data_IF_792845268516
#
_entry.id   IF_792845268516
#
_cell.length_a   1.000
_cell.length_b   1.000
_cell.length_c   1.000
_cell.angle_alpha   90.00
_cell.angle_beta   90.00
_cell.angle_gamma   90.00
#
_symmetry.space_group_name_H-M   'P 1'
#
loop_
_entity.id
_entity.type
_entity.pdbx_description
1 polymer ?
#
# COMPACT_ATOMS: atom_id res chain seq x y z
N UNK A 1 6.64 -19.51 -10.09
CA UNK A 1 5.37 -19.20 -10.53
C UNK A 1 5.56 -18.07 -9.17
N UNK A 2 6.16 -17.87 -8.17
CA UNK A 2 6.28 -15.88 -7.83
C UNK A 2 5.88 -14.94 -8.21
N UNK A 3 7.31 -15.20 -9.51
CA UNK A 3 7.48 -14.30 -10.25
C UNK A 3 6.14 -13.79 -10.85
N UNK A 4 5.51 -14.44 -11.42
CA UNK A 4 3.92 -13.67 -12.50
C UNK A 4 3.15 -13.34 -11.72
N UNK A 5 2.88 -13.45 -10.03
CA UNK A 5 2.30 -12.58 -9.22
C UNK A 5 2.58 -11.77 -8.37
N UNK A 6 3.83 -11.33 -8.35
CA UNK A 6 4.01 -9.99 -7.86
C UNK A 6 3.62 -9.08 -9.10
N UNK A 7 4.28 -9.59 -10.50
CA UNK A 7 4.44 -9.01 -11.26
C UNK A 7 2.80 -8.42 -11.51
N UNK A 8 1.69 -8.97 -11.85
CA UNK A 8 0.48 -8.62 -11.68
C UNK A 8 -0.13 -7.43 -11.01
N UNK A 9 0.14 -6.78 -9.81
CA UNK A 9 0.16 -5.56 -8.94
C UNK A 9 1.05 -4.52 -9.88
N UNK A 10 2.51 -4.91 -10.33
CA UNK A 10 3.45 -4.29 -10.51
C UNK A 10 3.09 -3.85 -12.09
N UNK A 11 2.40 -5.07 -12.93
CA UNK A 11 1.45 -4.87 -13.81
C UNK A 11 0.49 -4.13 -14.17
N UNK A 12 0.00 -3.81 -13.07
CA UNK A 12 -1.64 -2.83 -12.95
C UNK A 12 -0.68 -1.53 -12.50
N UNK A 13 0.46 -1.21 -12.03
CA UNK A 13 1.78 -0.09 -11.94
C UNK A 13 2.70 -0.25 -12.89
N UNK A 14 2.90 -1.59 -13.76
CA UNK A 14 4.20 -1.17 -14.33
C UNK A 14 3.74 -2.16 -16.01
N UNK A 15 3.92 -1.42 -16.74
CA UNK A 15 3.82 -2.07 -18.05
C UNK A 15 2.82 -2.50 -19.03
N UNK A 16 2.57 -1.16 -19.67
CA UNK A 16 2.73 -1.07 -21.25
C UNK A 16 4.54 -1.19 -21.21
N UNK A 17 5.64 -1.37 -21.62
CA UNK A 17 6.36 -1.09 -22.38
C UNK A 17 5.76 -1.66 -23.70
N UNK A 18 5.49 0.21 -24.49
CA UNK A 18 5.81 -0.02 -25.89
C UNK A 18 6.45 -1.35 -26.58
N UNK A 19 6.14 -2.34 -26.80
CA UNK A 19 6.59 -2.75 -28.16
C UNK A 19 7.49 -2.46 -28.93
N UNK A 20 8.63 -2.12 -29.19
CA UNK A 20 9.33 -0.84 -30.10
C UNK A 20 8.85 -1.59 -31.70
N UNK A 21 7.65 -0.25 -32.09
CA UNK A 21 7.41 -0.46 -33.39
C UNK A 21 7.45 0.74 -33.86
N UNK A 22 8.44 1.59 -33.74
CA UNK A 22 8.93 3.28 -33.95
C UNK A 22 8.11 3.67 -35.05
N UNK A 23 6.90 4.05 -35.11
CA UNK A 23 6.78 5.37 -36.07
C UNK A 23 7.16 6.44 -35.04
N UNK A 24 8.33 6.96 -35.01
CA UNK A 24 8.57 8.16 -34.21
C UNK A 24 8.34 9.86 -34.72
N UNK A 25 7.22 9.79 -34.44
CA UNK A 25 6.59 11.62 -34.73
C UNK A 25 8.20 12.48 -35.17
N UNK A 26 8.23 12.83 -36.01
CA UNK A 26 9.43 13.78 -36.63
C UNK A 26 8.52 15.21 -36.11
N UNK A 27 9.61 16.14 -35.30
CA UNK A 27 8.76 17.46 -35.16
C UNK A 27 9.85 18.25 -35.87
N UNK A 28 9.37 18.41 -37.08
CA UNK A 28 9.88 19.72 -37.93
C UNK A 28 9.77 21.17 -37.62
N UNK A 29 11.03 21.46 -36.89
CA UNK A 29 11.21 22.84 -36.59
C UNK A 29 11.80 23.86 -37.93
N UNK A 30 11.43 24.84 -37.92
CA UNK A 30 12.58 25.51 -39.11
C UNK A 30 13.41 26.06 -38.98
N UNK A 31 14.56 26.38 -39.54
CA UNK A 31 15.66 27.58 -38.91
C UNK A 31 15.07 28.57 -38.93
N UNK A 32 14.26 29.61 -39.19
CA UNK A 32 13.75 30.49 -38.94
C UNK A 32 13.10 30.87 -37.72
N UNK A 33 12.09 30.05 -37.58
CA UNK A 33 11.25 29.23 -36.02
C UNK A 33 12.81 29.84 -35.10
N UNK A 34 13.82 29.21 -35.14
CA UNK A 34 14.81 28.95 -34.36
C UNK A 34 15.46 30.19 -34.22
N UNK A 35 15.93 30.79 -35.16
CA UNK A 35 15.80 32.07 -35.51
C UNK A 35 15.41 33.06 -34.02
N UNK A 36 14.02 33.22 -34.62
CA UNK A 36 13.50 33.89 -33.98
C UNK A 36 13.33 33.43 -32.20
N UNK A 37 13.14 32.41 -32.04
CA UNK A 37 13.11 31.90 -31.10
C UNK A 37 14.25 32.63 -29.97
N UNK A 38 15.75 32.47 -30.79
CA UNK A 38 17.08 32.64 -30.23
C UNK A 38 17.20 34.35 -29.54
N UNK A 39 16.75 35.18 -30.63
CA UNK A 39 16.45 36.45 -30.56
C UNK A 39 15.69 37.05 -29.11
N UNK A 40 14.75 36.35 -28.79
CA UNK A 40 14.16 36.30 -27.86
C UNK A 40 14.16 35.59 -26.42
N UNK A 41 15.49 34.72 -26.88
CA UNK A 41 15.86 34.49 -25.70
C UNK A 41 17.18 35.30 -25.29
N UNK A 42 17.97 36.28 -26.13
CA UNK A 42 18.60 37.26 -25.99
C UNK A 42 18.10 38.23 -25.63
N UNK A 43 17.22 38.62 -25.56
CA UNK A 43 16.35 39.41 -24.92
C UNK A 43 15.99 39.08 -23.43
N UNK A 44 15.55 37.80 -23.13
CA UNK A 44 14.90 37.10 -21.38
C UNK A 44 15.61 35.97 -21.09
N UNK A 45 16.92 35.64 -21.39
CA UNK A 45 17.51 34.47 -20.98
C UNK A 45 17.16 33.41 -19.57
N UNK A 46 16.60 34.47 -18.61
CA UNK A 46 15.83 33.97 -17.55
C UNK A 46 14.59 32.94 -17.66
N UNK A 47 14.21 33.18 -18.70
CA UNK A 47 12.84 32.03 -19.62
C UNK A 47 12.80 31.60 -20.46
N UNK A 48 14.13 31.09 -20.53
CA UNK A 48 14.58 30.03 -21.93
C UNK A 48 13.27 29.11 -21.71
N UNK A 49 12.92 28.14 -20.48
CA UNK A 49 12.78 26.81 -20.37
C UNK A 49 11.24 26.89 -20.37
N UNK A 50 10.92 28.36 -19.75
CA UNK A 50 9.14 28.65 -19.76
C UNK A 50 8.51 28.87 -21.22
N UNK A 51 9.22 29.82 -21.87
CA UNK A 51 8.99 29.80 -23.18
C UNK A 51 9.27 28.31 -23.89
N UNK A 52 10.08 27.50 -24.14
CA UNK A 52 10.14 26.62 -24.49
C UNK A 52 8.76 25.39 -24.24
N UNK A 53 8.92 25.43 -22.54
CA UNK A 53 7.42 24.80 -22.64
C UNK A 53 6.14 25.29 -22.83
N UNK A 54 6.42 26.58 -23.26
CA UNK A 54 4.77 26.87 -23.85
C UNK A 54 5.04 26.51 -25.07
N UNK A 55 6.13 26.53 -25.88
CA UNK A 55 6.22 26.42 -27.13
C UNK A 55 5.43 24.79 -27.68
N UNK A 56 5.91 23.96 -26.37
CA UNK A 56 6.00 22.40 -26.55
C UNK A 56 4.48 22.31 -25.93
N UNK A 57 3.83 22.92 -25.76
CA UNK A 57 2.38 22.69 -25.07
C UNK A 57 1.37 23.10 -26.20
N UNK A 58 1.47 24.11 -27.02
CA UNK A 58 1.03 24.55 -28.13
C UNK A 58 1.19 23.68 -29.10
N UNK A 59 2.07 23.19 -29.65
CA UNK A 59 2.07 22.45 -31.17
C UNK A 59 1.36 20.65 -30.30
N UNK A 60 2.10 19.94 -29.10
CA UNK A 60 1.30 19.40 -29.03
C UNK A 60 -0.27 19.59 -28.74
N UNK A 61 -0.85 20.73 -28.12
CA UNK A 61 -2.35 20.72 -28.02
C UNK A 61 -2.88 20.99 -29.65
N UNK A 62 -2.03 21.43 -30.83
CA UNK A 62 -2.69 21.86 -31.99
C UNK A 62 -2.75 20.07 -32.59
N UNK A 63 -1.57 19.10 -32.51
CA UNK A 63 -1.29 17.50 -32.95
C UNK A 63 -2.47 17.07 -32.26
N UNK A 64 -2.62 17.23 -30.96
CA UNK A 64 -4.20 16.47 -30.60
C UNK A 64 -5.55 16.96 -31.19
N UNK A 65 -5.31 17.84 -31.21
CA UNK A 65 -6.66 18.21 -32.30
C UNK A 65 -6.11 18.22 -33.40
N UNK A 66 -5.38 17.98 -34.08
CA UNK A 66 -5.36 17.66 -35.77
C UNK A 66 -6.28 15.65 -35.91
N UNK A 67 -5.45 15.42 -34.80
CA UNK A 67 -5.71 13.87 -34.49
C UNK A 67 -7.64 13.85 -34.49
N UNK A 68 -8.16 14.52 -33.73
CA UNK A 68 -9.17 13.99 -33.30
C UNK A 68 -10.29 14.86 -34.82
N UNK A 69 -9.92 15.68 -35.66
CA UNK A 69 -10.37 16.58 -36.46
C UNK A 69 -10.72 15.16 -37.76
N UNK A 70 -8.87 14.15 -37.91
CA UNK A 70 -9.05 12.93 -38.12
C UNK A 70 -9.64 11.97 -38.33
N UNK A 71 -9.78 11.81 -37.39
CA UNK A 71 -11.00 10.79 -36.53
C UNK A 71 -12.06 11.16 -37.02
N UNK A 72 -12.49 12.43 -36.89
CA UNK A 72 -14.05 12.95 -37.06
C UNK A 72 -14.52 12.96 -38.64
N UNK A 73 -13.10 12.93 -39.41
CA UNK A 73 -13.03 12.82 -41.05
C UNK A 73 -13.57 11.71 -41.53
N UNK A 74 -13.01 10.55 -40.88
CA UNK A 74 -12.92 9.51 -40.65
C UNK A 74 -14.30 8.73 -40.55
N UNK A 75 -14.94 9.41 -39.12
CA UNK A 75 -16.27 8.82 -38.99
C UNK A 75 -17.17 9.76 -39.76
N UNK A 76 -17.42 10.12 -40.19
CA UNK A 76 -17.92 11.32 -41.13
C UNK A 76 -17.52 10.54 -43.03
N UNK A 77 -16.53 10.30 -42.88
CA UNK A 77 -16.57 9.50 -44.40
C UNK A 77 -16.46 10.11 -45.21
N UNK A 78 -16.11 11.79 -45.30
CA UNK A 78 -16.05 13.36 -45.91
C UNK A 78 -14.82 14.02 -45.32
N UNK A 79 -14.22 14.84 -46.28
CA UNK A 79 -12.95 15.94 -45.59
C UNK A 79 -14.04 16.86 -45.12
N UNK A 80 -13.39 17.98 -44.69
CA UNK A 80 -14.19 19.41 -44.10
C UNK A 80 -14.55 20.28 -45.25
N UNK A 81 -15.70 20.66 -45.21
CA UNK A 81 -16.55 21.67 -47.09
C UNK A 81 -16.97 20.91 -47.89
N UNK A 82 -16.76 19.23 -47.75
CA UNK A 82 -17.16 18.43 -48.73
C UNK A 82 -18.79 18.78 -48.54
N UNK A 83 -19.52 19.20 -49.61
CA UNK A 83 -21.04 18.66 -49.54
C UNK A 83 -21.41 16.98 -50.67
N UNK A 84 -22.12 16.33 -49.71
CA UNK A 84 -22.52 15.17 -50.07
C UNK A 84 -23.54 15.11 -50.17
N UNK A 85 -25.00 14.73 -51.11
CA UNK A 85 -26.30 14.48 -50.86
C UNK A 85 -26.64 13.33 -50.50
N UNK A 86 -27.98 13.61 -49.28
CA UNK A 86 -28.21 13.01 -48.57
C UNK A 86 -27.11 12.33 -47.32
N UNK A 87 -25.99 13.14 -47.12
CA UNK A 87 -25.38 12.77 -45.48
C UNK A 87 -26.45 13.22 -44.84
N UNK A 88 -26.57 12.21 -43.43
CA UNK A 88 -27.08 11.78 -42.32
C UNK A 88 -26.55 12.72 -41.59
N UNK A 89 -25.30 13.03 -41.19
CA UNK A 89 -24.51 13.49 -40.03
C UNK A 89 -23.47 14.81 -40.41
N UNK A 90 -23.08 15.87 -40.31
CA UNK A 90 -22.37 16.69 -40.43
C UNK A 90 -21.51 17.27 -39.17
N UNK A 91 -20.28 18.11 -39.19
CA UNK A 91 -19.08 19.14 -38.18
C UNK A 91 -20.08 19.82 -38.02
N UNK A 92 -20.11 20.19 -36.04
CA UNK A 92 -20.81 21.13 -35.87
C UNK A 92 -19.99 22.04 -35.35
N UNK A 93 -18.83 22.19 -35.16
CA UNK A 93 -17.79 23.19 -34.65
C UNK A 93 -16.77 22.35 -33.93
N UNK A 94 -15.91 22.40 -32.69
CA UNK A 94 -14.97 22.52 -31.83
C UNK A 94 -15.47 22.64 -30.51
N UNK A 95 -15.27 22.58 -29.36
CA UNK A 95 -15.12 23.28 -28.11
C UNK A 95 -14.11 23.08 -27.16
N UNK A 96 -13.39 24.30 -27.22
CA UNK A 96 -11.88 23.88 -26.25
C UNK A 96 -12.14 23.14 -24.96
N UNK A 97 -11.53 22.68 -24.55
CA UNK A 97 -10.86 22.18 -23.24
C UNK A 97 -9.29 21.98 -23.08
N UNK A 98 -9.07 22.64 -21.22
CA UNK A 98 -7.24 21.99 -21.03
C UNK A 98 -7.76 20.52 -20.69
N UNK A 99 -6.38 20.01 -21.06
CA UNK A 99 -6.02 18.57 -21.03
C UNK A 99 -4.55 18.30 -20.69
N UNK A 100 -4.35 17.34 -19.04
CA UNK A 100 -2.74 17.36 -18.63
C UNK A 100 -2.33 15.87 -19.13
N UNK A 101 -0.90 16.65 -19.84
CA UNK A 101 0.10 15.45 -20.16
C UNK A 101 0.98 15.14 -19.59
N UNK A 102 1.44 14.07 -18.56
CA UNK A 102 2.52 13.90 -17.98
C UNK A 102 3.91 14.18 -18.76
N UNK A 103 5.13 15.18 -17.91
CA UNK A 103 6.07 15.34 -18.68
C UNK A 103 5.99 16.68 -19.82
N UNK A 104 4.84 16.94 -19.80
CA UNK A 104 3.89 18.45 -20.95
C UNK A 104 3.41 19.47 -20.30
N UNK A 105 2.47 18.94 -19.53
CA UNK A 105 1.48 19.92 -18.47
C UNK A 105 0.33 20.17 -19.79
N UNK A 106 -0.42 20.89 -18.76
CA UNK A 106 -1.47 21.17 -19.32
C UNK A 106 -1.16 21.81 -20.69
N UNK A 107 -1.98 21.01 -21.98
CA UNK A 107 -2.60 21.55 -22.92
C UNK A 107 -3.89 22.22 -23.54
N UNK A 108 -4.12 22.93 -24.19
CA UNK A 108 -5.34 23.61 -25.19
C UNK A 108 -5.90 22.76 -26.13
N UNK A 109 -6.64 21.63 -26.27
CA UNK A 109 -7.01 21.19 -27.23
C UNK A 109 -8.59 21.87 -27.96
N UNK A 110 -8.49 21.49 -29.55
CA UNK A 110 -9.93 21.79 -29.34
C UNK A 110 -10.55 20.18 -29.76
N UNK A 111 -11.71 20.25 -29.18
CA UNK A 111 -12.66 18.61 -29.49
C UNK A 111 -13.99 18.88 -30.62
N UNK A 112 -13.82 18.11 -31.59
CA UNK A 112 -14.67 18.15 -32.84
C UNK A 112 -16.00 18.04 -32.51
N UNK A 113 -17.20 18.02 -32.51
CA UNK A 113 -17.98 17.38 -32.65
C UNK A 113 -19.20 17.52 -34.03
N UNK A 114 -19.93 16.27 -33.93
CA UNK A 114 -21.26 16.27 -34.78
C UNK A 114 -22.21 16.81 -34.95
N UNK A 115 -23.27 17.03 -35.67
CA UNK A 115 -24.26 17.24 -35.47
C UNK A 115 -25.22 16.53 -34.50
N UNK A 116 -25.38 15.32 -34.45
CA UNK A 116 -25.84 14.38 -33.83
C UNK A 116 -25.44 14.16 -32.66
N UNK A 117 -24.39 14.43 -32.41
CA UNK A 117 -23.39 14.40 -30.55
C UNK A 117 -23.16 12.64 -30.32
N UNK A 118 -23.28 11.91 -31.63
CA UNK A 118 -22.92 10.66 -31.40
C UNK A 118 -21.31 10.16 -31.57
N UNK A 119 -20.31 11.16 -32.39
CA UNK A 119 -18.92 11.04 -32.22
C UNK A 119 -18.44 11.19 -30.88
N UNK A 120 -17.63 10.52 -30.73
CA UNK A 120 -16.69 10.15 -29.45
C UNK A 120 -15.24 9.89 -30.07
N UNK A 121 -14.67 11.11 -29.51
CA UNK A 121 -12.86 11.30 -29.80
C UNK A 121 -12.35 9.79 -28.80
N UNK A 122 -11.59 8.90 -29.17
CA UNK A 122 -10.69 7.92 -28.40
C UNK A 122 -9.80 8.55 -28.47
N UNK A 123 -8.84 9.53 -28.70
CA UNK A 123 -7.82 10.51 -28.73
C UNK A 123 -7.20 10.50 -27.53
N UNK A 124 -8.42 11.06 -26.63
CA UNK A 124 -8.66 12.00 -25.26
C UNK A 124 -9.60 11.19 -24.79
N UNK A 125 -9.57 11.05 -23.23
CA UNK A 125 -11.14 10.40 -22.48
C UNK A 125 -12.02 11.74 -22.67
N UNK A 126 -13.17 11.50 -22.64
CA UNK A 126 -14.53 12.43 -22.64
C UNK A 126 -14.70 12.99 -20.69
N UNK A 127 -14.81 12.06 -19.94
CA UNK A 127 -14.70 12.60 -18.74
C UNK A 127 -13.58 12.91 -17.86
N UNK A 128 -12.19 12.37 -18.15
CA UNK A 128 -11.02 12.66 -17.79
C UNK A 128 -10.43 13.86 -18.20
N UNK A 129 -9.59 14.81 -17.01
CA UNK A 129 -9.17 16.17 -18.35
C UNK A 129 -7.48 15.95 -18.11
N UNK A 130 -7.29 14.53 -17.54
CA UNK A 130 -5.91 14.34 -17.75
C UNK A 130 -5.37 12.79 -18.29
N UNK A 131 -4.43 12.36 -18.83
CA UNK A 131 -3.86 11.35 -19.15
C UNK A 131 -3.85 9.92 -17.88
N UNK A 132 -3.85 8.90 -18.31
CA UNK A 132 -4.15 7.49 -17.35
C UNK A 132 -2.80 7.55 -16.52
N UNK A 133 -1.27 7.88 -17.16
CA UNK A 133 -0.18 7.72 -16.64
C UNK A 133 -0.02 8.83 -15.16
N UNK A 134 -0.70 9.85 -15.27
CA UNK A 134 -0.57 11.12 -14.34
C UNK A 134 -1.78 10.71 -13.33
N UNK A 135 -2.81 10.09 -13.97
CA UNK A 135 -3.73 8.88 -12.65
C UNK A 135 -3.11 8.32 -12.15
N UNK A 136 -2.12 7.71 -12.36
CA UNK A 136 -1.26 6.18 -11.52
C UNK A 136 -0.36 7.23 -10.73
N UNK A 137 0.57 7.79 -11.42
CA UNK A 137 1.53 8.78 -10.38
C UNK A 137 1.04 9.38 -8.98
N UNK A 138 -0.11 9.81 -9.49
CA UNK A 138 -1.05 10.36 -8.27
C UNK A 138 -1.59 9.12 -6.79
N UNK A 139 -1.88 7.99 -7.84
CA UNK A 139 -2.60 7.48 -7.41
C UNK A 139 -1.18 6.59 -6.06
N UNK A 140 0.14 6.46 -6.81
CA UNK A 140 1.32 5.98 -5.92
C UNK A 140 1.84 7.24 -5.01
N UNK A 141 1.47 7.98 -5.69
CA UNK A 141 1.88 9.16 -4.57
C UNK A 141 1.06 9.22 -3.45
N UNK A 142 -0.40 9.21 -3.36
CA UNK A 142 -1.20 9.07 -2.19
C UNK A 142 -0.95 7.61 -1.59
N UNK A 143 -0.46 6.79 -2.12
CA UNK A 143 -0.48 5.05 -1.31
C UNK A 143 0.81 5.05 -0.84
N UNK A 144 1.76 6.24 -1.30
CA UNK A 144 3.17 6.87 -0.93
C UNK A 144 2.91 7.40 0.76
N UNK A 145 1.92 7.89 0.66
CA UNK A 145 0.97 8.57 1.92
C UNK A 145 1.22 9.95 1.75
N UNK A 146 1.04 10.61 0.50
CA UNK A 146 0.87 12.03 0.70
C UNK A 146 -0.67 12.31 0.33
N UNK A 147 -0.88 13.27 0.97
CA UNK A 147 -2.64 13.69 1.11
C UNK A 147 -2.69 14.37 -0.05
N UNK A 148 -4.60 13.81 -0.09
CA UNK A 148 -5.00 14.16 -1.59
C UNK A 148 -5.24 15.87 -1.59
N UNK A 149 -5.01 16.66 0.06
CA UNK A 149 -5.37 18.10 -0.49
C UNK A 149 -3.56 18.46 -0.74
N UNK A 150 -2.46 17.78 -0.13
CA UNK A 150 -1.17 17.67 -0.79
C UNK A 150 -1.36 17.50 -2.34
N UNK A 151 -1.28 16.43 -2.81
CA UNK A 151 -1.56 16.26 -4.17
C UNK A 151 -1.93 17.20 -5.09
N UNK A 152 -3.31 18.02 -4.43
CA UNK A 152 -4.23 18.77 -5.28
C UNK A 152 -3.40 20.05 -5.06
N UNK A 153 -2.75 20.35 -3.89
CA UNK A 153 -1.85 21.18 -4.40
C UNK A 153 -0.58 21.37 -4.96
N UNK A 154 0.43 20.23 -5.31
CA UNK A 154 1.41 19.59 -5.77
C UNK A 154 1.14 19.67 -7.13
N UNK A 155 -0.29 19.13 -7.55
CA UNK A 155 -0.55 19.00 -9.37
C UNK A 155 -0.54 19.93 -10.25
N UNK A 156 -0.84 20.87 -9.45
CA UNK A 156 -0.64 22.56 -10.53
C UNK A 156 0.58 22.76 -10.75
N UNK A 157 1.63 22.47 -10.31
CA UNK A 157 3.14 22.32 -10.31
C UNK A 157 3.74 21.54 -11.15
N UNK A 158 3.66 19.88 -10.69
CA UNK A 158 4.26 19.08 -12.42
C UNK A 158 3.44 19.14 -13.09
N UNK A 159 2.15 19.63 -13.78
CA UNK A 159 1.11 18.64 -14.43
C UNK A 159 0.34 19.80 -15.28
N UNK A 160 0.49 21.83 -14.63
CA UNK A 160 -0.09 22.82 -15.09
C UNK A 160 -1.40 22.88 -14.51
N UNK A 161 -1.78 21.88 -13.81
CA UNK A 161 -3.50 21.93 -13.47
C UNK A 161 -3.42 21.10 -12.48
N UNK A 162 -4.83 22.16 -11.16
CA UNK A 162 -5.24 21.46 -9.89
C UNK A 162 -6.02 20.22 -10.18
N UNK A 163 -5.61 19.68 -9.72
CA UNK A 163 -6.70 18.30 -9.41
C UNK A 163 -6.92 18.28 -8.21
N UNK A 164 -8.67 17.84 -8.04
CA UNK A 164 -9.23 18.31 -6.95
C UNK A 164 -9.34 16.65 -5.94
N UNK A 165 -9.09 17.07 -4.39
CA UNK A 165 -9.22 16.19 -3.59
C UNK A 165 -10.06 14.78 -4.15
N UNK A 166 -11.30 15.21 -4.82
CA UNK A 166 -12.44 14.11 -5.45
C UNK A 166 -12.08 13.69 -6.39
N UNK A 167 -11.37 13.96 -7.38
CA UNK A 167 -10.87 13.07 -8.23
C UNK A 167 -9.55 12.41 -8.09
N UNK A 168 -8.45 12.63 -6.99
CA UNK A 168 -7.49 11.79 -6.92
C UNK A 168 -8.33 11.10 -5.98
N UNK A 169 -9.40 11.12 -5.04
CA UNK A 169 -9.76 9.54 -4.02
C UNK A 169 -10.33 8.93 -5.90
N UNK A 170 -11.66 9.22 -6.45
CA UNK A 170 -12.00 8.30 -7.38
C UNK A 170 -10.59 7.73 -8.28
N UNK A 171 -9.55 8.07 -8.44
CA UNK A 171 -8.65 7.20 -9.17
C UNK A 171 -8.28 6.30 -8.53
N UNK A 172 -7.88 6.63 -7.05
CA UNK A 172 -7.82 5.90 -6.00
C UNK A 172 -9.01 4.62 -6.01
N UNK A 173 -10.17 4.54 -6.22
CA UNK A 173 -11.24 3.27 -6.38
C UNK A 173 -10.91 2.40 -6.77
N UNK A 174 -10.21 2.68 -8.40
CA UNK A 174 -10.15 1.68 -9.23
C UNK A 174 -9.15 0.33 -8.61
N UNK A 175 -8.17 1.06 -7.39
CA UNK A 175 -7.24 0.08 -6.65
C UNK A 175 -8.42 -0.64 -5.75
N UNK A 176 -9.41 -0.55 -5.24
CA UNK A 176 -10.36 -1.52 -4.20
C UNK A 176 -10.66 -3.06 -4.75
N UNK A 177 -10.52 -2.43 -5.86
CA UNK A 177 -10.92 -4.34 -6.78
C UNK A 177 -9.56 -4.74 -6.58
N UNK A 178 -8.81 -4.56 -6.79
CA UNK A 178 -7.54 -5.05 -6.85
C UNK A 178 -6.73 -5.26 -5.36
N UNK A 179 -6.99 -4.73 -3.90
CA UNK A 179 -7.17 -4.69 -3.15
C UNK A 179 -8.03 -5.90 -2.48
N UNK A 180 -8.77 -5.98 -2.73
CA UNK A 180 -10.16 -7.01 -2.18
C UNK A 180 -9.73 -8.04 -3.00
N UNK A 181 -9.29 -8.53 -3.95
CA UNK A 181 -8.75 -9.17 -4.97
C UNK A 181 -7.41 -10.27 -4.28
N UNK A 182 -6.52 -9.15 -3.87
CA UNK A 182 -5.22 -9.14 -2.93
C UNK A 182 -5.68 -10.03 -1.37
N UNK A 183 -6.62 -9.13 -1.08
CA UNK A 183 -7.31 -9.92 0.66
C UNK A 183 -7.72 -10.83 1.00
N UNK A 184 -8.77 -11.62 -0.22
CA UNK A 184 -8.85 -12.63 -0.21
C UNK A 184 -8.42 -13.99 -1.67
N UNK A 185 -7.34 -13.72 -1.29
CA UNK A 185 -6.67 -14.02 -2.08
C UNK A 185 -6.65 -15.87 -1.45
N UNK A 186 -6.71 -16.99 -2.57
CA UNK A 186 -6.26 -18.02 -2.14
C UNK A 186 -5.02 -18.43 -1.45
N UNK A 187 -5.16 -19.25 -0.58
CA UNK A 187 -3.78 -19.61 0.56
C UNK A 187 -3.20 -20.76 0.47
N UNK A 188 -4.18 -21.71 -0.41
CA UNK A 188 -3.79 -23.35 -0.83
C UNK A 188 -2.52 -23.68 -1.52
N UNK A 189 -1.52 -22.88 -2.06
CA UNK A 189 -0.51 -22.69 -2.54
C UNK A 189 0.18 -22.46 -1.44
N UNK A 190 0.30 -21.60 -0.38
CA UNK A 190 0.84 -21.45 0.50
C UNK A 190 1.33 -22.35 1.76
N UNK A 191 2.57 -22.76 1.80
CA UNK A 191 2.80 -23.63 2.77
C UNK A 191 3.60 -22.97 4.30
N UNK A 192 2.68 -22.39 5.09
CA UNK A 192 2.56 -21.84 6.32
C UNK A 192 3.06 -22.54 7.05
N UNK A 193 4.60 -22.50 7.99
CA UNK A 193 5.31 -23.10 8.94
C UNK A 193 4.73 -22.50 10.40
N UNK A 194 4.80 -21.30 9.99
CA UNK A 194 4.75 -19.59 11.55
C UNK A 194 3.95 -19.01 11.14
N UNK A 195 2.87 -18.35 12.11
CA UNK A 195 1.82 -17.44 12.38
C UNK A 195 2.76 -16.27 13.14
N UNK A 196 2.54 -15.02 12.57
CA UNK A 196 2.97 -13.68 13.56
C UNK A 196 1.79 -13.06 13.64
N UNK A 197 0.80 -12.62 15.15
CA UNK A 197 -0.54 -12.18 14.40
C UNK A 197 -0.36 -10.99 15.87
N UNK A 198 -0.53 -10.10 15.50
CA UNK A 198 -0.83 -8.58 16.35
C UNK A 198 -2.11 -8.07 15.83
N UNK A 199 -2.27 -6.57 16.85
CA UNK A 199 -3.88 -5.91 16.63
C UNK A 199 -2.76 -4.69 16.46
N UNK A 200 -3.70 -3.68 15.80
CA UNK A 200 -3.16 -2.53 15.05
C UNK A 200 -4.39 -1.94 15.25
N UNK A 201 -3.71 -0.64 16.44
CA UNK A 201 -5.30 0.68 16.48
C UNK A 201 -5.15 1.76 15.18
N UNK A 202 -6.36 2.10 14.88
CA UNK A 202 -6.02 3.13 13.70
C UNK A 202 -7.72 4.26 14.22
N UNK A 203 -7.08 5.36 14.12
CA UNK A 203 -8.42 6.74 14.18
C UNK A 203 -8.92 6.50 12.90
N UNK A 204 -10.24 5.91 12.76
CA UNK A 204 -10.84 5.92 11.37
C UNK A 204 -12.42 6.78 11.44
N UNK A 205 -12.45 7.32 10.24
CA UNK A 205 -13.86 7.71 10.57
C UNK A 205 -15.35 6.80 9.46
N UNK A 206 -15.98 6.53 10.75
CA UNK A 206 -16.90 5.44 10.69
C UNK A 206 -18.12 6.44 10.54
N UNK A 207 -18.95 6.81 9.43
CA UNK A 207 -19.99 7.77 9.48
C UNK A 207 -19.22 8.92 9.66
N UNK A 208 -20.67 9.13 10.44
CA UNK A 208 -19.99 10.79 10.98
C UNK A 208 -19.06 10.77 12.90
N UNK A 209 -18.90 9.41 13.14
CA UNK A 209 -17.47 9.49 14.03
C UNK A 209 -16.54 9.11 13.96
N UNK A 210 -15.64 9.54 14.72
CA UNK A 210 -14.36 9.29 14.83
C UNK A 210 -13.95 7.76 15.86
N UNK A 211 -13.73 6.95 15.49
CA UNK A 211 -13.35 5.82 15.93
C UNK A 211 -12.13 5.34 16.22
N UNK A 212 -11.40 4.61 17.44
CA UNK A 212 -10.21 4.05 17.25
C UNK A 212 -10.74 2.18 16.89
N UNK A 213 -9.85 2.11 15.64
CA UNK A 213 -10.75 0.62 15.49
C UNK A 213 -9.59 -0.18 15.36
N UNK A 214 -9.54 -1.34 15.53
CA UNK A 214 -8.12 -2.23 15.66
C UNK A 214 -8.83 -3.31 14.16
N UNK A 215 -7.13 -3.16 13.57
CA UNK A 215 -6.97 -4.16 12.54
C UNK A 215 -6.43 -5.24 13.23
N UNK A 216 -6.57 -6.42 12.96
CA UNK A 216 -5.92 -7.72 13.26
C UNK A 216 -5.23 -8.11 11.93
N UNK A 217 -3.98 -8.53 12.06
CA UNK A 217 -2.75 -8.82 11.03
C UNK A 217 -2.59 -10.08 11.18
N UNK A 218 -2.06 -10.95 10.05
CA UNK A 218 -1.72 -11.70 10.19
C UNK A 218 -0.42 -12.13 9.26
N UNK A 219 1.23 -12.33 9.46
CA UNK A 219 2.37 -12.57 8.55
C UNK A 219 2.31 -14.14 8.67
N UNK A 220 2.56 -14.71 7.67
CA UNK A 220 2.63 -16.32 7.50
C UNK A 220 4.49 -16.26 7.16
N UNK A 221 5.29 -17.21 7.85
CA UNK A 221 6.54 -17.29 7.19
C UNK A 221 6.42 -19.14 6.80
N UNK A 222 6.57 -19.47 5.28
CA UNK A 222 6.79 -20.52 4.59
C UNK A 222 8.01 -21.47 5.40
N UNK A 223 7.56 -22.21 4.78
CA UNK A 223 8.75 -23.50 4.69
C UNK A 223 10.34 -23.02 4.13
N UNK A 224 9.92 -22.14 3.09
CA UNK A 224 11.55 -21.74 2.62
C UNK A 224 12.13 -20.40 3.31
N UNK A 225 11.24 -20.19 4.29
CA UNK A 225 11.35 -18.46 4.74
C UNK A 225 11.17 -17.14 4.18
N UNK A 226 9.89 -17.35 3.18
CA UNK A 226 9.30 -16.50 2.75
C UNK A 226 8.28 -15.76 3.89
N UNK A 227 7.76 -14.35 3.63
CA UNK A 227 7.38 -14.08 4.61
C UNK A 227 5.88 -13.10 4.02
N UNK A 228 5.10 -13.81 3.90
CA UNK A 228 3.50 -13.15 3.44
C UNK A 228 2.46 -12.93 4.08
N UNK A 229 1.99 -11.55 3.99
CA UNK A 229 0.93 -11.11 4.71
C UNK A 229 -0.35 -11.85 4.60
N UNK A 230 -0.84 -12.50 5.16
CA UNK A 230 -1.85 -13.51 4.98
C UNK A 230 -3.09 -12.76 5.18
N UNK A 231 -3.70 -11.71 6.08
CA UNK A 231 -4.30 -11.30 5.81
C UNK A 231 -4.01 -10.04 6.88
N UNK A 232 -5.61 -8.84 6.86
CA UNK A 232 -5.84 -7.57 7.08
C UNK A 232 -7.36 -7.71 7.41
N UNK A 233 -8.27 -7.49 8.63
CA UNK A 233 -8.81 -7.35 8.93
C UNK A 233 -9.38 -6.62 10.20
N UNK A 234 -10.24 -5.26 9.67
CA UNK A 234 -11.25 -5.00 11.19
C UNK A 234 -12.09 -5.28 12.03
N UNK A 235 -11.68 -5.09 13.05
CA UNK A 235 -12.47 -5.92 13.89
C UNK A 235 -13.24 -4.42 14.86
N UNK A 236 -14.68 -4.89 15.12
CA UNK A 236 -15.55 -4.24 16.13
C UNK A 236 -14.30 -3.99 17.63
N UNK A 237 -13.56 -5.05 18.00
CA UNK A 237 -12.82 -4.85 19.19
C UNK A 237 -11.69 -6.35 18.70
N UNK A 238 -10.89 -6.22 19.65
CA UNK A 238 -9.75 -7.19 19.82
C UNK A 238 -10.26 -8.35 20.27
N UNK A 239 -11.10 -9.27 19.93
CA UNK A 239 -12.04 -9.70 20.76
C UNK A 239 -11.50 -11.44 20.77
N UNK A 240 -11.79 -12.00 21.20
CA UNK A 240 -11.34 -13.88 20.70
C UNK A 240 -12.47 -14.12 19.82
N UNK A 241 -13.77 -13.62 19.29
CA UNK A 241 -15.05 -13.82 18.69
C UNK A 241 -14.01 -13.25 17.29
N UNK A 242 -13.43 -11.81 17.25
CA UNK A 242 -12.85 -11.15 15.92
C UNK A 242 -11.83 -12.26 15.69
N UNK A 243 -11.26 -12.28 16.57
CA UNK A 243 -9.79 -13.34 16.27
C UNK A 243 -10.49 -14.69 15.51
N UNK A 244 -11.91 -15.67 16.10
CA UNK A 244 -12.13 -16.56 15.37
C UNK A 244 -12.50 -16.55 13.87
N UNK A 245 -12.93 -15.37 13.86
CA UNK A 245 -13.70 -15.01 12.76
C UNK A 245 -12.77 -14.83 11.57
N UNK A 246 -11.37 -13.97 12.03
CA UNK A 246 -10.36 -14.36 11.65
C UNK A 246 -9.61 -15.58 10.75
N UNK A 247 -9.36 -16.33 11.79
CA UNK A 247 -8.89 -17.41 11.44
C UNK A 247 -9.34 -18.37 10.88
N UNK A 248 -11.01 -18.60 10.85
CA UNK A 248 -11.82 -18.97 9.37
C UNK A 248 -11.87 -18.53 8.36
N UNK A 249 -11.52 -17.01 8.24
CA UNK A 249 -11.70 -16.44 7.22
C UNK A 249 -10.10 -17.13 6.52
N UNK A 250 -8.92 -17.18 7.27
CA UNK A 250 -7.50 -17.65 6.72
C UNK A 250 -7.67 -19.17 6.16
N UNK A 251 -8.65 -20.10 7.19
CA UNK A 251 -8.71 -21.44 6.50
C UNK A 251 -10.04 -21.70 5.54
N UNK A 252 -10.88 -20.83 5.63
CA UNK A 252 -11.56 -20.67 4.49
C UNK A 252 -10.91 -20.47 2.84
N UNK A 253 -9.73 -19.29 3.17
CA UNK A 253 -8.87 -18.77 1.84
C UNK A 253 -7.99 -20.51 1.50
N UNK A 254 -8.20 -21.48 1.97
CA UNK A 254 -6.97 -22.80 1.75
C UNK A 254 -5.80 -22.47 2.65
N UNK A 255 -5.66 -21.50 3.87
CA UNK A 255 -4.67 -22.03 5.05
C UNK A 255 -4.52 -23.63 5.48
N UNK A 256 -3.55 -24.44 4.99
CA UNK A 256 -3.65 -25.52 5.65
C UNK A 256 -2.80 -24.90 7.15
N UNK A 257 -3.96 -25.40 7.96
CA UNK A 257 -3.90 -25.23 9.91
C UNK A 257 -2.72 -26.51 10.01
N UNK A 258 -3.30 -27.25 9.49
CA UNK A 258 -2.33 -28.93 10.08
C UNK A 258 -1.04 -28.76 9.74
N UNK A 259 -0.51 -27.68 8.95
CA UNK A 259 0.94 -27.65 8.39
C UNK A 259 1.63 -25.91 9.40
N UNK A 260 0.57 -25.36 10.09
CA UNK A 260 0.90 -24.26 11.08
C UNK A 260 1.59 -25.12 12.42
N UNK A 261 3.00 -25.33 12.44
CA UNK A 261 3.66 -25.24 13.73
C UNK A 261 3.92 -24.41 15.00
N UNK A 262 3.98 -23.09 14.91
CA UNK A 262 4.13 -21.90 15.88
C UNK A 262 3.19 -20.47 15.60
N UNK A 263 2.39 -20.15 16.49
CA UNK A 263 1.53 -18.93 16.57
C UNK A 263 2.66 -18.20 17.54
N UNK A 264 2.83 -16.86 16.92
CA UNK A 264 3.71 -16.14 17.94
C UNK A 264 3.20 -14.85 17.96
N UNK A 265 2.89 -14.26 19.34
CA UNK A 265 1.80 -13.26 19.85
C UNK A 265 2.29 -12.84 20.86
N UNK A 266 1.57 -11.57 21.50
CA UNK A 266 1.92 -10.92 22.34
C UNK A 266 0.94 -11.18 23.64
N UNK A 267 0.15 -12.08 24.09
CA UNK A 267 -0.19 -12.90 24.84
C UNK A 267 -1.35 -12.06 25.27
N UNK A 268 -2.22 -11.66 24.52
CA UNK A 268 -3.09 -11.18 24.31
C UNK A 268 -4.46 -12.75 24.98
N UNK A 269 -5.13 -12.87 26.02
CA UNK A 269 -5.76 -14.15 26.24
C UNK A 269 -6.78 -14.91 25.42
N UNK A 270 -7.51 -13.53 24.79
CA UNK A 270 -8.15 -14.05 23.87
C UNK A 270 -8.04 -14.66 22.37
N UNK A 271 -6.46 -13.68 22.11
CA UNK A 271 -6.08 -14.62 21.14
C UNK A 271 -5.50 -15.67 21.08
N UNK A 272 -5.04 -16.13 22.48
CA UNK A 272 -3.95 -17.29 22.27
C UNK A 272 -5.64 -18.56 22.61
N UNK A 273 -6.48 -18.32 23.41
CA UNK A 273 -7.55 -19.36 23.61
C UNK A 273 -7.65 -19.83 22.30
N UNK A 274 -8.01 -18.91 21.40
CA UNK A 274 -8.58 -19.23 20.06
C UNK A 274 -7.69 -19.44 19.23
N UNK A 275 -6.33 -19.47 18.90
CA UNK A 275 -5.22 -19.71 18.43
C UNK A 275 -5.35 -21.61 18.68
N UNK A 276 -4.99 -21.88 20.26
CA UNK A 276 -5.41 -23.52 20.55
C UNK A 276 -6.48 -24.07 20.20
N UNK A 277 -7.71 -23.42 20.00
CA UNK A 277 -8.66 -23.88 19.45
C UNK A 277 -8.92 -24.29 18.08
N UNK A 278 -8.37 -23.30 17.16
CA UNK A 278 -8.02 -23.21 15.67
C UNK A 278 -6.62 -24.27 15.13
N UNK A 279 -5.70 -23.87 15.79
CA UNK A 279 -4.48 -24.57 15.15
C UNK A 279 -4.10 -25.64 16.99
N UNK A 280 -4.63 -26.65 16.84
CA UNK A 280 -4.77 -27.70 17.71
C UNK A 280 -3.02 -28.07 18.35
N UNK A 281 -2.70 -28.64 16.70
CA UNK A 281 -1.16 -29.24 16.45
C UNK A 281 0.22 -28.02 16.92
N UNK A 282 -0.59 -26.44 16.41
CA UNK A 282 0.49 -25.80 16.28
C UNK A 282 0.42 -25.14 18.30
N UNK A 283 2.01 -24.62 18.07
CA UNK A 283 2.81 -24.44 19.90
C UNK A 283 1.90 -22.67 19.63
N UNK A 284 2.23 -22.65 20.86
CA UNK A 284 2.32 -20.97 21.32
C UNK A 284 3.54 -20.55 21.87
N UNK A 285 4.25 -19.35 21.07
CA UNK A 285 5.63 -18.61 21.41
C UNK A 285 4.87 -17.04 21.79
N UNK A 286 4.93 -16.93 23.07
CA UNK A 286 4.83 -15.18 23.34
C UNK A 286 6.13 -14.32 23.09
N UNK A 287 5.82 -13.31 23.15
CA UNK A 287 7.10 -12.26 22.25
C UNK A 287 7.25 -11.84 23.88
N UNK A 288 9.02 -12.20 23.67
CA UNK A 288 10.01 -12.15 24.64
C UNK A 288 9.65 -10.32 25.14
N UNK A 289 10.00 -9.63 24.16
CA UNK A 289 9.99 -8.10 23.90
C UNK A 289 8.84 -7.70 25.10
N UNK A 290 7.36 -8.46 24.72
CA UNK A 290 6.14 -7.82 25.38
C UNK A 290 6.10 -8.10 26.88
N UNK A 291 6.61 -9.59 26.73
CA UNK A 291 6.71 -9.69 28.24
C UNK A 291 7.69 -8.80 29.18
N UNK A 292 8.97 -9.23 28.90
CA UNK A 292 9.77 -8.28 29.79
C UNK A 292 9.44 -7.33 29.83
N UNK A 293 8.84 -6.58 29.12
CA UNK A 293 8.35 -4.92 29.32
C UNK A 293 7.21 -5.07 30.22
N UNK A 294 6.15 -6.23 30.47
CA UNK A 294 5.51 -5.91 31.23
C UNK A 294 5.94 -6.26 32.40
N UNK A 295 6.98 -7.33 32.84
CA UNK A 295 7.48 -7.38 33.74
C UNK A 295 8.27 -6.15 34.52
N UNK A 296 9.03 -5.33 33.52
CA UNK A 296 9.74 -4.26 34.04
C UNK A 296 8.84 -3.06 34.46
N UNK A 297 7.37 -3.04 33.79
CA UNK A 297 6.81 -2.18 34.06
C UNK A 297 6.50 -2.63 35.33
N UNK A 298 6.50 -3.45 36.45
CA UNK A 298 6.11 -3.99 37.86
C UNK A 298 7.80 -3.55 38.88
N UNK A 299 8.62 -3.31 38.12
CA UNK A 299 9.71 -3.23 38.82
C UNK A 299 10.34 -1.62 38.98
N UNK A 300 10.66 -1.47 40.66
CA UNK A 300 11.15 -0.08 41.05
C UNK A 300 11.99 0.73 40.14
N UNK A 301 12.09 1.66 39.80
CA UNK A 301 13.17 2.12 39.07
C UNK A 301 14.39 1.89 39.77
N UNK A 302 14.56 1.52 40.60
CA UNK A 302 16.48 1.48 41.41
C UNK A 302 16.71 -0.30 40.92
N UNK A 303 16.16 -0.86 40.60
CA UNK A 303 15.99 -2.66 40.41
C UNK A 303 16.23 -2.36 38.89
N UNK A 304 15.48 -1.93 37.86
CA UNK A 304 15.04 -2.11 36.30
C UNK A 304 16.40 -2.79 35.47
N UNK A 305 17.43 -2.14 36.09
CA UNK A 305 18.87 -2.49 35.20
C UNK A 305 19.13 -3.98 35.63
N UNK A 306 18.96 -4.52 36.71
CA UNK A 306 19.26 -5.65 37.12
C UNK A 306 18.51 -6.65 36.83
N UNK A 307 16.75 -6.34 36.86
CA UNK A 307 16.05 -7.36 36.29
C UNK A 307 16.09 -7.61 35.02
N UNK A 308 16.03 -6.67 33.83
CA UNK A 308 16.72 -6.45 32.40
C UNK A 308 17.99 -7.35 32.41
N UNK A 309 19.04 -7.24 32.97
CA UNK A 309 20.14 -8.12 32.63
C UNK A 309 19.45 -9.79 32.82
N UNK A 310 18.59 -9.65 34.08
CA UNK A 310 18.56 -11.49 34.32
C UNK A 310 17.35 -11.81 33.36
N UNK A 311 16.52 -10.73 32.70
CA UNK A 311 15.72 -11.35 31.82
C UNK A 311 16.27 -11.78 30.36
N UNK A 312 17.45 -10.97 29.80
CA UNK A 312 18.46 -11.20 29.02
C UNK A 312 18.92 -12.58 29.15
N UNK A 313 19.37 -12.91 30.47
CA UNK A 313 19.86 -14.32 31.03
C UNK A 313 18.93 -15.24 30.80
N UNK A 314 17.84 -15.18 30.91
CA UNK A 314 16.97 -15.80 31.15
C UNK A 314 16.97 -16.29 28.83
N UNK A 315 16.09 -15.36 28.77
CA UNK A 315 15.61 -15.06 27.23
C UNK A 315 16.92 -15.44 25.87
N UNK A 316 18.38 -15.23 26.15
CA UNK A 316 19.09 -15.53 25.42
C UNK A 316 19.63 -16.96 26.47
N UNK A 317 19.77 -17.88 26.52
CA UNK A 317 20.27 -19.22 27.41
C UNK A 317 20.47 -19.72 26.09
N UNK A 318 21.92 -20.53 26.16
CA UNK A 318 21.82 -21.33 25.04
C UNK A 318 21.31 -22.42 25.06
N UNK A 319 20.55 -23.22 26.30
CA UNK A 319 19.43 -23.89 26.11
C UNK A 319 18.38 -23.66 26.75
N UNK A 320 17.22 -24.61 26.86
CA UNK A 320 16.27 -24.16 27.30
C UNK A 320 16.78 -24.90 29.01
N UNK A 321 16.87 -25.74 29.53
CA UNK A 321 17.80 -26.24 30.60
C UNK A 321 18.37 -24.69 31.45
N UNK A 322 19.68 -24.35 30.61
CA UNK A 322 20.20 -23.11 30.81
C UNK A 322 18.72 -22.05 31.68
N UNK A 323 17.70 -21.99 30.35
CA UNK A 323 16.92 -20.79 30.53
C UNK A 323 16.11 -20.72 31.89
N UNK A 324 15.98 -21.97 32.33
CA UNK A 324 15.48 -22.41 33.98
C UNK A 324 15.84 -22.46 34.64
N UNK A 325 17.37 -22.88 34.84
CA UNK A 325 18.20 -22.81 35.99
C UNK A 325 18.20 -21.17 35.99
N UNK A 326 18.29 -20.04 35.00
CA UNK A 326 18.12 -18.58 35.28
C UNK A 326 17.08 -18.07 35.81
N UNK A 327 16.13 -18.62 34.93
CA UNK A 327 14.51 -18.13 35.75
C UNK A 327 14.21 -18.88 37.50
N UNK A 328 15.11 -19.98 37.37
CA UNK A 328 14.68 -19.92 39.28
C UNK A 328 15.61 -19.18 39.88
N UNK A 329 16.90 -19.01 39.58
CA UNK A 329 17.70 -18.09 40.21
C UNK A 329 17.31 -16.73 40.24
N UNK A 330 16.55 -16.40 39.19
CA UNK A 330 16.16 -14.81 38.83
C UNK A 330 14.54 -14.74 40.49
N UNK A 331 13.88 -15.98 40.14
CA UNK A 331 12.94 -16.24 41.45
C UNK A 331 13.51 -15.97 42.73
N UNK A 332 13.97 -16.81 42.94
CA UNK A 332 14.81 -16.80 44.27
C UNK A 332 15.52 -15.92 45.00
N UNK A 333 15.97 -14.55 43.95
CA UNK A 333 16.73 -13.45 44.47
C UNK A 333 15.98 -12.61 44.09
N UNK A 334 14.71 -12.55 43.43
CA UNK A 334 13.29 -11.39 43.14
C UNK A 334 12.03 -11.48 43.93
N UNK A 335 11.99 -12.63 44.15
CA UNK A 335 10.62 -13.27 44.98
C UNK A 335 9.99 -12.34 45.95
N UNK A 336 10.90 -11.93 46.92
CA UNK A 336 10.50 -11.01 48.39
C UNK A 336 10.63 -9.33 48.10
N UNK A 337 11.08 -9.35 47.19
CA UNK A 337 11.28 -7.90 46.81
C UNK A 337 10.28 -7.39 45.81
N UNK A 338 10.07 -8.13 44.88
CA UNK A 338 9.24 -7.89 43.92
C UNK A 338 8.20 -8.79 43.37
N UNK A 339 7.58 -9.59 44.16
CA UNK A 339 6.76 -10.65 43.86
C UNK A 339 5.81 -10.31 42.46
N UNK A 340 5.44 -9.80 42.30
CA UNK A 340 4.56 -9.22 41.30
C UNK A 340 4.96 -9.32 39.95
N UNK A 341 6.45 -8.73 39.78
CA UNK A 341 7.12 -8.82 38.48
C UNK A 341 7.32 -10.34 38.63
N UNK A 342 8.19 -11.25 39.69
CA UNK A 342 8.43 -12.58 39.58
C UNK A 342 6.78 -13.41 38.69
N UNK A 343 5.71 -12.96 39.61
CA UNK A 343 4.53 -13.91 38.83
C UNK A 343 4.22 -13.17 37.93
N UNK A 344 4.85 -12.24 37.42
CA UNK A 344 4.44 -12.25 35.56
C UNK A 344 5.18 -12.65 35.24
N UNK A 345 6.55 -12.74 35.28
CA UNK A 345 7.21 -13.79 34.36
C UNK A 345 6.87 -14.93 34.06
N UNK A 346 6.74 -15.79 35.78
CA UNK A 346 6.40 -17.23 35.69
C UNK A 346 4.87 -18.04 35.28
N UNK A 347 4.09 -16.55 34.89
CA UNK A 347 2.77 -16.59 34.21
C UNK A 347 3.10 -17.04 32.58
N UNK A 348 4.06 -16.42 32.33
CA UNK A 348 4.71 -16.20 30.78
C UNK A 348 5.76 -16.90 30.35
N UNK A 349 6.88 -17.72 31.54
CA UNK A 349 8.05 -18.10 30.78
C UNK A 349 7.72 -19.50 30.20
N UNK A 350 6.79 -20.25 30.30
CA UNK A 350 6.82 -21.26 29.26
C UNK A 350 6.86 -21.14 28.09
N UNK A 351 5.76 -20.01 27.66
CA UNK A 351 5.40 -19.79 26.25
C UNK A 351 6.72 -18.67 25.57
N UNK A 352 6.86 -18.27 26.39
CA UNK A 352 8.83 -17.19 26.47
C UNK A 352 9.57 -18.68 25.43
N UNK A 353 9.64 -19.49 26.06
CA UNK A 353 10.66 -20.65 25.46
C UNK A 353 10.13 -21.32 24.78
N UNK A 354 9.16 -21.60 24.10
CA UNK A 354 8.54 -22.58 23.60
C UNK A 354 9.37 -22.68 22.04
N UNK A 355 10.26 -21.34 21.66
CA UNK A 355 10.82 -21.69 20.83
C UNK A 355 12.20 -22.56 20.52
N UNK A 356 12.53 -22.55 21.65
CA UNK A 356 13.80 -23.85 21.94
C UNK A 356 13.18 -25.30 21.33
N UNK A 357 12.22 -25.79 21.06
CA UNK A 357 11.81 -27.21 20.18
C UNK A 357 11.44 -27.37 18.51
N UNK A 358 12.41 -25.54 18.49
CA UNK A 358 12.70 -25.29 17.18
C UNK A 358 14.30 -25.29 16.60
N UNK A 359 14.41 -25.60 15.34
CA UNK A 359 16.03 -25.58 15.24
C UNK A 359 16.91 -24.40 15.36
N UNK A 360 17.79 -24.24 16.08
CA UNK A 360 18.59 -23.53 16.52
C UNK A 360 18.82 -22.14 16.01
N UNK A 361 18.56 -22.32 14.22
CA UNK A 361 18.75 -21.44 13.33
C UNK A 361 17.89 -20.03 13.05
N UNK A 362 16.85 -21.07 13.88
CA UNK A 362 15.14 -20.28 13.86
C UNK A 362 14.98 -19.16 14.98
N UNK A 363 15.40 -19.70 16.14
CA UNK A 363 15.35 -19.19 17.70
C UNK A 363 15.59 -17.87 17.45
N UNK A 364 16.09 -17.01 16.45
CA UNK A 364 16.30 -15.17 16.84
C UNK A 364 15.11 -14.76 16.05
N UNK A 365 14.90 -15.67 15.49
CA UNK A 365 12.97 -14.80 14.65
C UNK A 365 12.28 -15.29 15.20
N UNK A 366 12.18 -16.43 16.11
CA UNK A 366 10.97 -16.84 16.96
C UNK A 366 11.11 -16.45 18.69
N UNK A 367 11.90 -15.60 18.83
CA UNK A 367 11.86 -14.68 20.24
C UNK A 367 11.14 -13.66 20.26
N UNK A 368 10.47 -13.26 18.82
CA UNK A 368 10.45 -11.82 19.30
C UNK A 368 9.36 -11.73 17.93
N UNK A 369 7.83 -11.03 18.24
CA UNK A 369 7.51 -10.25 16.96
C UNK A 369 8.03 -9.37 16.36
N UNK A 370 9.14 -9.07 15.95
CA UNK A 370 9.92 -7.96 15.33
C UNK A 370 9.24 -7.86 13.81
N UNK A 371 9.10 -8.98 12.92
CA UNK A 371 8.48 -8.94 11.74
C UNK A 371 7.00 -8.48 11.60
N UNK A 372 6.35 -8.72 12.38
CA UNK A 372 4.93 -7.73 12.55
C UNK A 372 5.14 -6.45 13.39
N UNK A 373 5.73 -6.60 14.36
CA UNK A 373 6.02 -5.07 14.47
C UNK A 373 6.91 -3.79 13.85
N UNK A 374 7.52 -4.42 13.21
CA UNK A 374 8.42 -4.24 11.78
C UNK A 374 7.46 -3.24 11.08
N UNK A 375 6.14 -4.30 10.25
CA UNK A 375 4.87 -4.25 9.06
C UNK A 375 4.16 -3.26 10.19
N UNK A 376 3.60 -3.01 11.66
CA UNK A 376 2.65 -2.11 12.08
C UNK A 376 3.55 -0.97 12.29
N UNK A 377 4.99 -0.77 12.78
CA UNK A 377 5.77 0.64 12.46
C UNK A 377 5.83 1.34 10.89
N UNK A 378 5.45 0.39 9.85
CA UNK A 378 5.79 0.90 8.52
C UNK A 378 3.80 1.76 8.40
N UNK A 379 3.24 1.08 8.78
CA UNK A 379 1.93 1.07 8.96
C UNK A 379 1.51 2.81 9.29
N UNK A 380 2.13 2.62 10.91
CA UNK A 380 1.66 3.67 11.76
C UNK A 380 2.58 5.19 11.40
N UNK A 381 3.73 4.85 10.52
CA UNK A 381 4.41 5.59 9.95
C UNK A 381 3.81 6.37 8.71
N UNK A 382 2.48 5.62 7.97
CA UNK A 382 2.14 6.35 6.79
C UNK A 382 0.60 7.02 7.31
N UNK A 383 0.19 6.43 8.47
CA UNK A 383 -1.84 6.92 9.51
C UNK A 383 -1.14 8.18 9.85
N UNK A 384 0.31 8.50 10.41
CA UNK A 384 0.27 9.17 11.33
C UNK A 384 0.10 10.76 10.72
N UNK A 385 0.81 10.87 9.32
CA UNK A 385 0.79 12.37 9.17
C UNK A 385 -0.83 12.15 8.22
N UNK A 386 -1.84 11.69 8.29
CA UNK A 386 -3.18 11.59 7.88
C UNK A 386 -4.19 11.87 9.36
N UNK A 387 -3.62 11.22 10.67
CA UNK A 387 -4.40 11.21 11.81
C UNK A 387 -5.33 10.96 11.86
N UNK A 388 -6.45 10.94 10.58
CA UNK A 388 -7.53 10.04 10.37
C UNK A 388 -7.79 9.31 9.22
N UNK A 389 -7.89 8.19 9.40
CA UNK A 389 -7.92 7.33 7.75
C UNK A 389 -9.30 7.23 7.38
N UNK A 390 -9.54 7.84 6.49
CA UNK A 390 -11.08 8.11 5.97
C UNK A 390 -12.05 6.71 6.08
N UNK A 391 -12.15 5.68 6.90
CA UNK A 391 -12.77 4.60 6.67
C UNK A 391 -11.62 3.65 6.49
N UNK A 392 -12.55 2.33 6.70
CA UNK A 392 -12.14 0.63 6.40
C UNK A 392 -11.35 0.47 4.82
N UNK A 393 -11.92 1.06 3.89
CA UNK A 393 -11.50 0.88 2.56
C UNK A 393 -10.32 1.53 1.99
N UNK A 394 -9.75 2.90 2.76
CA UNK A 394 -9.43 3.35 2.77
C UNK A 394 -7.68 3.09 3.69
N UNK A 395 -8.31 2.60 4.68
CA UNK A 395 -7.32 1.45 5.55
C UNK A 395 -6.19 0.33 4.31
N UNK A 396 -7.90 -0.48 4.27
CA UNK A 396 -7.06 -1.47 3.89
C UNK A 396 -6.09 -0.86 2.70
N UNK A 397 -6.37 -0.14 1.37
CA UNK A 397 -5.95 0.08 0.43
C UNK A 397 -4.59 0.44 1.21
N UNK A 398 -4.15 1.45 1.83
CA UNK A 398 -3.03 1.78 2.27
C UNK A 398 -2.08 0.69 2.96
N UNK A 399 -2.75 -0.29 3.66
CA UNK A 399 -2.27 -1.46 4.87
C UNK A 399 -1.88 -2.25 3.71
N UNK A 400 -2.67 -2.42 2.60
CA UNK A 400 -2.40 -3.64 1.44
C UNK A 400 -1.15 -2.87 0.30
N UNK A 401 -0.46 -1.89 0.58
CA UNK A 401 0.39 -1.66 -0.49
C UNK A 401 1.80 -1.68 0.81
N UNK A 402 1.41 -1.00 1.46
CA UNK A 402 2.81 -1.41 2.22
C UNK A 402 2.93 -3.09 2.84
N UNK A 403 1.97 -4.00 2.82
CA UNK A 403 2.31 -5.13 3.02
C UNK A 403 2.76 -5.70 1.81
N UNK A 404 2.69 -5.50 0.57
CA UNK A 404 2.93 -5.76 -0.56
C UNK A 404 4.38 -5.31 -1.41
N UNK A 405 4.68 -4.19 -0.80
CA UNK A 405 5.76 -3.91 -0.44
C UNK A 405 7.21 -4.55 0.27
N UNK A 406 6.79 -5.08 1.20
CA UNK A 406 7.22 -5.80 2.39
C UNK A 406 7.59 -7.27 1.61
N UNK A 407 6.91 -7.72 1.15
CA UNK A 407 6.83 -8.81 0.42
C UNK A 407 7.64 -9.08 -0.81
N UNK A 408 8.06 -8.00 -1.15
CA UNK A 408 8.95 -7.97 -2.13
C UNK A 408 10.34 -7.68 -1.56
#
# INVERSE_FOLDING_TARGET
GVEKKALFLYRVCAQQTVEKGESAMKLEVTVSEIADIFKEIQERPGQLFEMIRLDIREVVGKYLTTMMNAELTHYLGRDPYVRVSGAVNHRNGSYGRGFALKGVGEVHVDVPRDRKGEFKTSVIPRSKQYEEEVARDFSILFLAGVSTRSLSMISERLIGRRISPAEISSVNAELNTAVEAWRRRDLSQEWVKYLFMDGVHFHMRMGRSIEIVPVLVAIGVTETGQKLVLSLQSGDKESATSWREFFRDLKSRGLDGEKVTLGMMDGLPGLETVFREEFPKAKVQRCQVHVARNVLAKVPKKFKQDVANNLRSIFYAPSQEKAWEYFEGFRQRWQKIIPSAVACLERNIDACLTFFNFPPEEWISLRTTNIIERLNKEFRRRTKVMEIVAGEIACYRILAYISLKMEM
#
